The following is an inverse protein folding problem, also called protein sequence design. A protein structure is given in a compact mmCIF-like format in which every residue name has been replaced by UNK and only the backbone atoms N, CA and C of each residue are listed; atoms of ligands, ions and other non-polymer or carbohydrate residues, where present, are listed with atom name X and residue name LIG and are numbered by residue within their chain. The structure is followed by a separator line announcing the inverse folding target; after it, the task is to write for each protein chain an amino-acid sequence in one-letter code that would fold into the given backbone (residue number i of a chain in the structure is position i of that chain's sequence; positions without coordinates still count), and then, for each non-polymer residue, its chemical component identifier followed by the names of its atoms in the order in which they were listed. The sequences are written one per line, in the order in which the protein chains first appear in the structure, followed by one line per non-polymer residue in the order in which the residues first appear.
data_IF_576005106266
#
_entry.id   IF_576005106266
#
_cell.length_a   1.000
_cell.length_b   1.000
_cell.length_c   1.000
_cell.angle_alpha   90.00
_cell.angle_beta   90.00
_cell.angle_gamma   90.00
#
_symmetry.space_group_name_H-M   'P 1'
#
loop_
_entity.id
_entity.type
_entity.pdbx_description
1 polymer ?
#
# COMPACT_ATOMS: atom_id res chain seq x y z
N UNK A 1 -8.04 29.04 -16.32
CA UNK A 1 -8.24 27.68 -17.59
C UNK A 1 -6.87 27.26 -17.08
N UNK A 2 -7.30 26.05 -16.99
CA UNK A 2 -5.97 25.33 -16.69
C UNK A 2 -5.89 24.29 -18.16
N UNK A 3 -4.74 24.58 -18.82
CA UNK A 3 -4.66 24.17 -20.20
C UNK A 3 -5.07 22.36 -20.23
N UNK A 4 -5.76 21.64 -20.96
CA UNK A 4 -6.27 20.15 -21.37
C UNK A 4 -4.92 19.35 -21.58
N UNK A 5 -3.87 19.77 -21.50
CA UNK A 5 -2.73 19.15 -20.97
C UNK A 5 -2.60 18.20 -22.77
N UNK A 6 -2.90 19.09 -24.01
CA UNK A 6 -2.70 18.35 -24.83
C UNK A 6 -1.62 17.82 -25.47
N UNK A 7 -0.25 17.92 -24.43
CA UNK A 7 1.35 17.93 -24.66
C UNK A 7 1.50 17.18 -23.44
N UNK A 8 1.28 15.69 -23.50
CA UNK A 8 1.96 14.68 -22.51
C UNK A 8 3.33 14.57 -21.74
N UNK A 9 4.39 15.19 -22.77
CA UNK A 9 5.72 15.16 -22.46
C UNK A 9 6.04 16.06 -21.76
N UNK A 10 5.11 17.14 -21.72
CA UNK A 10 5.47 18.58 -20.44
C UNK A 10 5.13 17.90 -19.08
N UNK A 11 4.54 16.89 -19.05
CA UNK A 11 4.13 16.59 -17.45
C UNK A 11 4.79 15.45 -17.41
N UNK A 12 6.18 15.39 -17.52
CA UNK A 12 6.54 13.86 -17.64
C UNK A 12 6.30 12.42 -17.44
N UNK A 13 4.72 12.15 -18.34
CA UNK A 13 4.59 11.11 -18.50
C UNK A 13 5.38 10.08 -19.52
N UNK A 14 5.86 10.86 -20.43
CA UNK A 14 6.92 10.25 -21.60
C UNK A 14 8.04 9.40 -20.62
N UNK A 15 9.08 10.01 -20.06
CA UNK A 15 9.44 9.71 -18.79
C UNK A 15 9.30 8.31 -18.07
N UNK A 16 7.62 8.31 -17.70
CA UNK A 16 7.48 7.32 -17.14
C UNK A 16 7.23 6.16 -17.81
N UNK A 17 6.43 6.89 -18.78
CA UNK A 17 5.90 5.05 -19.55
C UNK A 17 7.26 4.36 -20.56
N UNK A 18 8.57 5.47 -20.88
CA UNK A 18 9.69 4.45 -21.12
C UNK A 18 10.40 3.84 -20.05
N UNK A 19 9.95 4.22 -18.75
CA UNK A 19 10.20 3.00 -17.64
C UNK A 19 9.47 2.49 -17.83
N UNK A 20 8.30 2.28 -17.84
CA UNK A 20 7.26 1.08 -17.55
C UNK A 20 7.46 -0.10 -18.89
N UNK A 21 7.78 0.24 -20.26
CA UNK A 21 8.79 -0.56 -21.33
C UNK A 21 9.64 -1.23 -21.23
N UNK A 22 10.67 -0.05 -20.27
CA UNK A 22 11.85 -1.44 -19.37
C UNK A 22 11.87 -1.59 -18.45
N UNK A 23 10.60 -1.28 -17.37
CA UNK A 23 10.13 -2.68 -16.64
C UNK A 23 9.76 -3.78 -17.03
N UNK A 24 8.61 -3.74 -18.12
CA UNK A 24 8.31 -4.77 -19.24
C UNK A 24 9.29 -5.97 -19.65
N UNK A 25 10.12 -5.52 -20.38
CA UNK A 25 11.71 -6.08 -20.78
C UNK A 25 12.39 -6.87 -19.61
N UNK A 26 12.54 -5.86 -18.14
CA UNK A 26 13.29 -6.50 -17.15
C UNK A 26 12.10 -7.55 -16.73
N UNK A 27 10.49 -7.76 -16.85
CA UNK A 27 9.96 -8.64 -16.18
C UNK A 27 10.37 -9.95 -16.47
N UNK A 28 10.78 -10.11 -18.16
CA UNK A 28 11.24 -11.48 -18.56
C UNK A 28 12.08 -12.10 -17.61
N UNK A 29 13.20 -11.20 -17.75
CA UNK A 29 14.27 -11.51 -16.12
C UNK A 29 13.97 -12.46 -15.16
N UNK A 30 13.06 -12.17 -14.14
CA UNK A 30 12.09 -12.14 -12.63
C UNK A 30 12.21 -13.38 -13.43
N UNK A 31 10.99 -13.67 -14.61
CA UNK A 31 10.33 -15.17 -14.50
C UNK A 31 11.11 -16.14 -14.55
N UNK A 32 12.30 -15.88 -14.75
CA UNK A 32 13.24 -17.06 -14.70
C UNK A 32 13.74 -17.05 -13.01
N UNK A 33 14.05 -16.21 -12.35
CA UNK A 33 14.20 -16.05 -11.02
C UNK A 33 13.43 -16.36 -9.99
N UNK A 34 11.67 -16.46 -10.10
CA UNK A 34 10.78 -16.43 -9.04
C UNK A 34 10.26 -17.57 -9.29
N UNK A 35 9.96 -18.68 -7.90
CA UNK A 35 8.85 -19.73 -8.09
C UNK A 35 7.82 -19.66 -8.37
N UNK A 36 7.35 -18.72 -7.49
CA UNK A 36 5.97 -17.69 -7.33
C UNK A 36 5.66 -16.67 -8.48
N UNK A 37 5.88 -16.36 -9.59
CA UNK A 37 6.28 -15.12 -11.06
C UNK A 37 4.44 -14.54 -10.51
N UNK A 38 4.72 -13.75 -10.45
CA UNK A 38 3.54 -12.73 -10.86
C UNK A 38 4.06 -12.10 -11.90
N UNK A 39 3.02 -12.04 -12.80
CA UNK A 39 3.32 -10.22 -14.01
C UNK A 39 2.79 -9.38 -13.41
N UNK A 40 3.75 -8.06 -13.24
CA UNK A 40 4.05 -6.83 -12.20
C UNK A 40 2.94 -5.94 -13.28
N UNK A 41 3.67 -5.88 -14.47
CA UNK A 41 2.63 -5.28 -15.46
C UNK A 41 1.20 -5.41 -15.51
N UNK A 42 0.67 -6.51 -15.84
CA UNK A 42 -0.76 -6.93 -15.56
C UNK A 42 -0.95 -6.37 -14.26
N UNK A 43 -0.41 -6.90 -12.96
CA UNK A 43 -0.77 -6.70 -11.79
C UNK A 43 -1.49 -5.16 -11.43
N UNK A 44 -0.75 -4.12 -11.79
CA UNK A 44 -1.30 -2.92 -11.38
C UNK A 44 -2.14 -2.38 -12.27
N UNK A 45 -2.80 -2.59 -13.32
CA UNK A 45 -3.87 -2.67 -14.11
C UNK A 45 -4.93 -3.48 -12.98
N UNK A 46 -5.07 -4.35 -12.85
CA UNK A 46 -5.51 -5.17 -11.64
C UNK A 46 -6.19 -4.90 -11.03
N UNK A 47 -5.25 -4.25 -9.91
CA UNK A 47 -5.05 -3.66 -8.77
C UNK A 47 -5.73 -2.09 -8.85
N UNK A 48 -5.84 -1.55 -10.01
CA UNK A 48 -6.45 -0.38 -10.37
C UNK A 48 -8.17 -0.29 -10.99
N UNK A 49 -8.44 -1.70 -11.24
CA UNK A 49 -9.70 -1.47 -11.84
C UNK A 49 -10.51 -2.55 -10.84
N UNK A 50 -10.06 -3.34 -9.79
CA UNK A 50 -10.63 -3.45 -8.58
C UNK A 50 -10.98 -2.46 -7.48
N UNK A 51 -10.13 -2.14 -7.43
CA UNK A 51 -10.16 -0.87 -6.66
C UNK A 51 -11.08 0.32 -6.94
N UNK A 52 -11.18 0.75 -8.64
CA UNK A 52 -12.25 1.37 -8.85
C UNK A 52 -13.64 0.72 -9.03
N UNK A 53 -13.64 -0.78 -9.05
CA UNK A 53 -15.04 -1.40 -8.21
C UNK A 53 -15.32 -1.28 -7.64
N UNK A 54 -14.66 -1.23 -6.45
CA UNK A 54 -14.70 -1.18 -4.66
C UNK A 54 -15.07 -0.14 -4.34
N UNK A 55 -14.63 0.73 -4.81
CA UNK A 55 -15.23 2.52 -4.58
C UNK A 55 -16.50 2.51 -5.52
N UNK A 56 -16.66 2.46 -6.54
CA UNK A 56 -17.80 2.69 -7.16
C UNK A 56 -19.25 1.40 -6.76
N UNK A 57 -18.56 0.43 -6.78
CA UNK A 57 -20.17 -0.85 -6.85
C UNK A 57 -20.49 -0.80 -5.13
N UNK A 58 -19.15 -0.71 -4.47
CA UNK A 58 -19.58 -1.06 -2.78
C UNK A 58 -19.15 -0.44 -1.62
N UNK A 59 -18.52 1.21 -2.63
CA UNK A 59 -18.32 2.15 -1.49
C UNK A 59 -18.85 3.41 -1.65
N UNK A 60 -20.71 3.09 -1.53
CA UNK A 60 -21.92 4.10 -1.60
C UNK A 60 -21.94 4.82 -2.88
N UNK A 61 -21.42 4.19 -3.78
CA UNK A 61 -21.40 4.82 -6.02
C UNK A 61 -20.32 6.09 -6.27
N UNK A 62 -19.55 6.33 -4.79
CA UNK A 62 -18.90 7.52 -5.51
C UNK A 62 -17.41 7.72 -4.64
N UNK A 63 -16.08 7.80 -5.19
CA UNK A 63 -15.09 8.67 -5.10
C UNK A 63 -15.20 9.11 -3.64
N UNK A 64 -16.53 9.94 -2.90
CA UNK A 64 -16.68 10.83 -2.15
C UNK A 64 -16.43 9.91 -0.69
N UNK A 65 -16.66 8.31 -0.57
CA UNK A 65 -16.49 7.10 0.06
C UNK A 65 -15.44 7.73 0.73
N UNK A 66 -14.51 8.15 0.13
CA UNK A 66 -12.60 7.55 0.03
C UNK A 66 -12.37 8.82 0.81
N UNK A 67 -11.83 8.73 2.77
CA UNK A 67 -11.51 9.78 3.09
C UNK A 67 -9.97 10.12 3.12
N UNK A 68 -9.44 11.38 3.53
CA UNK A 68 -8.11 11.55 3.09
C UNK A 68 -7.57 11.69 4.30
N UNK A 69 -6.28 10.58 4.72
CA UNK A 69 -5.89 11.17 5.57
C UNK A 69 -5.48 12.40 6.61
N UNK A 70 -5.07 12.34 7.51
CA UNK A 70 -4.84 13.89 8.71
C UNK A 70 -5.37 15.18 7.66
N UNK A 71 -6.60 15.15 7.40
CA UNK A 71 -6.93 16.52 7.29
C UNK A 71 -7.23 17.45 8.55
N UNK A 72 -6.86 18.71 7.90
CA UNK A 72 -6.39 19.83 8.93
C UNK A 72 -7.58 19.75 9.76
N UNK A 73 -7.80 19.72 11.35
CA UNK A 73 -8.29 19.81 12.62
C UNK A 73 -8.25 21.29 13.02
N UNK A 74 -9.25 22.01 13.71
CA UNK A 74 -8.85 23.26 14.14
C UNK A 74 -10.23 22.44 15.43
N UNK A 75 -9.49 22.40 16.73
CA UNK A 75 -10.07 22.06 17.92
C UNK A 75 -10.69 20.98 18.25
N UNK A 76 -10.18 20.03 17.18
CA UNK A 76 -10.76 18.55 17.43
C UNK A 76 -11.84 18.43 16.31
N UNK A 77 -12.82 19.35 15.76
CA UNK A 77 -13.61 19.52 14.51
C UNK A 77 -13.25 19.20 13.11
N UNK A 78 -13.18 18.68 12.18
CA UNK A 78 -12.47 18.06 10.88
C UNK A 78 -13.45 19.53 10.64
N UNK A 79 -12.52 20.33 9.94
CA UNK A 79 -13.19 21.61 8.90
C UNK A 79 -13.22 21.03 7.43
N UNK A 80 -14.31 20.71 7.21
CA UNK A 80 -14.59 20.04 5.28
C UNK A 80 -14.75 21.42 5.14
N UNK A 81 -14.87 22.57 5.40
CA UNK A 81 -15.34 23.99 4.58
C UNK A 81 -14.77 24.44 4.18
N UNK A 82 -12.99 24.21 4.55
CA UNK A 82 -11.94 24.81 3.31
C UNK A 82 -10.62 24.27 2.30
N UNK A 83 -10.57 22.85 2.66
CA UNK A 83 -9.94 22.11 1.73
C UNK A 83 -10.65 21.05 1.13
N UNK A 84 -11.36 20.92 -0.01
CA UNK A 84 -12.34 19.80 -0.42
C UNK A 84 -11.94 19.11 -1.91
N UNK A 85 -11.11 18.06 -1.56
CA UNK A 85 -10.47 17.48 -2.76
C UNK A 85 -11.84 16.98 -3.30
N UNK A 86 -12.31 17.13 -4.60
CA UNK A 86 -13.04 16.99 -5.50
C UNK A 86 -13.01 15.69 -6.01
N UNK A 87 -14.08 14.57 -6.44
CA UNK A 87 -14.36 13.65 -6.58
C UNK A 87 -13.62 12.87 -7.81
N UNK A 88 -12.93 14.07 -8.93
CA UNK A 88 -12.19 13.29 -10.28
C UNK A 88 -10.46 13.87 -9.76
N UNK A 89 -10.10 14.89 -8.66
CA UNK A 89 -9.06 14.68 -7.95
C UNK A 89 -8.98 13.81 -7.51
N UNK A 90 -9.70 12.57 -6.33
CA UNK A 90 -9.36 11.26 -5.99
C UNK A 90 -9.93 10.19 -6.85
N UNK A 91 -10.19 10.57 -8.10
CA UNK A 91 -10.07 9.29 -9.01
C UNK A 91 -8.54 9.54 -9.42
N UNK A 92 -8.12 10.70 -9.96
CA UNK A 92 -6.60 10.90 -10.46
C UNK A 92 -6.00 10.43 -9.50
N UNK A 93 -6.03 10.56 -8.08
CA UNK A 93 -5.19 9.66 -7.02
C UNK A 93 -5.23 8.30 -6.86
N UNK A 94 -6.38 8.07 -7.11
CA UNK A 94 -6.40 6.54 -7.01
C UNK A 94 -5.35 5.88 -8.75
N UNK A 95 -5.59 6.50 -9.55
CA UNK A 95 -5.19 6.26 -11.23
C UNK A 95 -3.66 6.42 -10.59
N UNK A 96 -2.74 7.27 -10.47
CA UNK A 96 -1.82 7.26 -9.59
C UNK A 96 -1.28 6.28 -8.65
N UNK A 97 -2.00 6.40 -7.72
CA UNK A 97 -1.46 5.52 -6.10
C UNK A 97 -1.60 3.73 -6.80
N UNK A 98 -2.61 3.57 -7.47
CA UNK A 98 -2.35 2.31 -7.86
C UNK A 98 -1.73 1.74 -9.39
N UNK A 99 -2.01 2.47 -10.17
CA UNK A 99 -0.71 2.32 -11.31
C UNK A 99 0.67 2.10 -11.24
N UNK A 100 0.94 2.96 -10.26
CA UNK A 100 2.63 3.42 -9.53
C UNK A 100 3.30 3.08 -8.53
N UNK A 101 2.15 1.79 -7.74
CA UNK A 101 3.07 1.49 -6.46
C UNK A 101 4.21 0.53 -6.26
N UNK A 102 4.35 -0.02 -7.42
CA UNK A 102 5.24 -1.40 -7.90
C UNK A 102 6.45 -0.70 -8.41
N UNK A 103 6.45 0.12 -9.01
CA UNK A 103 7.86 0.62 -9.93
C UNK A 103 9.19 0.26 -9.51
N UNK A 104 8.80 0.42 -7.68
CA UNK A 104 10.54 0.32 -7.25
C UNK A 104 10.85 -1.35 -7.32
N UNK A 105 9.72 -2.49 -7.50
CA UNK A 105 9.76 -3.80 -7.54
C UNK A 105 11.33 -3.79 -8.26
N UNK A 106 12.10 -4.04 -9.10
CA UNK A 106 13.23 -4.20 -9.72
C UNK A 106 14.35 -4.09 -9.23
N UNK A 107 14.03 -2.73 -8.16
CA UNK A 107 15.64 -2.90 -7.43
C UNK A 107 15.53 -3.83 -6.01
N UNK A 108 14.11 -4.10 -5.37
CA UNK A 108 13.99 -4.68 -4.43
C UNK A 108 14.62 -6.49 -5.09
N UNK A 109 14.26 -6.57 -6.08
CA UNK A 109 14.46 -8.26 -6.76
C UNK A 109 16.35 -8.26 -6.99
N UNK A 110 16.92 -7.18 -7.57
CA UNK A 110 18.51 -7.22 -7.50
C UNK A 110 19.65 -7.87 -6.67
N UNK A 111 18.98 -8.22 -5.01
CA UNK A 111 19.28 -9.10 -4.55
C UNK A 111 19.27 -10.44 -4.40
N UNK A 112 18.19 -10.80 -4.77
CA UNK A 112 17.63 -12.15 -5.21
C UNK A 112 18.37 -12.95 -5.99
N UNK A 113 18.63 -11.75 -7.04
CA UNK A 113 19.18 -12.00 -8.89
C UNK A 113 20.89 -12.74 -8.36
N UNK A 114 21.59 -11.62 -7.20
CA UNK A 114 22.55 -11.77 -6.67
C UNK A 114 22.55 -12.97 -6.37
N UNK A 115 22.15 -13.52 -5.49
CA UNK A 115 22.28 -14.74 -4.18
C UNK A 115 21.79 -15.72 -5.12
N UNK A 116 20.99 -15.91 -6.02
CA UNK A 116 21.75 -16.81 -7.38
C UNK A 116 22.57 -16.99 -8.39
N UNK A 117 23.11 -16.12 -9.01
CA UNK A 117 24.47 -16.22 -9.09
C UNK A 117 25.52 -16.27 -8.24
N UNK A 118 25.47 -15.84 -7.42
CA UNK A 118 26.36 -16.10 -6.19
C UNK A 118 26.47 -18.07 -6.14
N UNK A 119 25.45 -18.53 -6.20
CA UNK A 119 25.23 -19.41 -5.51
C UNK A 119 25.80 -20.64 -6.56
N UNK A 120 25.66 -20.31 -7.81
CA UNK A 120 26.50 -21.10 -9.06
C UNK A 120 28.10 -20.66 -9.02
N UNK A 121 28.28 -19.23 -9.04
CA UNK A 121 29.63 -19.06 -8.97
C UNK A 121 30.51 -19.46 -8.05
N UNK A 122 30.19 -20.08 -6.29
CA UNK A 122 30.51 -20.81 -5.69
C UNK A 122 31.17 -22.06 -6.22
N UNK A 123 30.66 -22.90 -7.38
CA UNK A 123 31.24 -23.90 -8.07
C UNK A 123 32.59 -23.39 -8.68
N UNK A 124 33.08 -22.63 -9.02
CA UNK A 124 34.22 -21.91 -9.93
C UNK A 124 35.13 -21.78 -9.45
N UNK A 125 35.22 -21.28 -8.19
CA UNK A 125 36.41 -21.60 -7.24
C UNK A 125 36.08 -19.87 -6.29
N UNK A 126 37.61 -19.25 -5.73
CA UNK A 126 37.68 -17.56 -5.50
C UNK A 126 36.89 -16.90 -6.25
N UNK A 127 36.19 -16.03 -5.86
CA UNK A 127 35.24 -15.44 -7.02
C UNK A 127 34.79 -13.89 -6.91
N UNK A 128 35.44 -13.01 -6.99
CA UNK A 128 35.33 -11.70 -7.17
C UNK A 128 34.25 -11.33 -8.15
N UNK A 129 33.44 -11.63 -7.35
CA UNK A 129 32.08 -11.19 -7.91
C UNK A 129 31.65 -10.05 -7.64
N UNK A 130 31.80 -9.02 -8.54
CA UNK A 130 31.08 -7.57 -8.17
C UNK A 130 29.24 -7.57 -8.29
N UNK A 131 29.05 -8.14 -6.92
CA UNK A 131 28.03 -7.90 -6.62
C UNK A 131 27.24 -6.63 -7.22
N UNK A 132 25.85 -6.33 -8.49
CA UNK A 132 24.97 -5.44 -8.59
C UNK A 132 24.65 -4.85 -7.24
N UNK A 133 25.53 -3.51 -7.07
CA UNK A 133 24.83 -2.55 -6.33
C UNK A 133 24.48 -1.55 -6.81
N UNK A 134 22.69 -0.96 -6.43
CA UNK A 134 22.34 0.06 -6.01
C UNK A 134 22.55 1.47 -5.14
N UNK A 135 23.66 2.27 -5.74
CA UNK A 135 23.74 3.33 -4.42
C UNK A 135 23.20 4.20 -5.28
N UNK A 136 22.59 5.64 -4.14
CA UNK A 136 22.24 6.46 -4.46
C UNK A 136 22.95 7.81 -4.50
N UNK A 137 23.16 8.47 -5.59
CA UNK A 137 24.59 9.35 -5.76
C UNK A 137 23.95 10.70 -4.33
N UNK A 138 25.09 11.23 -4.15
CA UNK A 138 24.98 12.48 -2.97
C UNK A 138 23.87 13.31 -3.32
N UNK A 139 23.91 13.45 -4.50
CA UNK A 139 22.56 14.66 -4.87
C UNK A 139 20.79 13.71 -4.38
N UNK A 140 20.92 12.16 -4.24
CA UNK A 140 19.66 11.65 -4.10
C UNK A 140 19.12 12.07 -2.73
N UNK A 141 19.97 12.34 -1.71
CA UNK A 141 20.60 12.57 -0.18
C UNK A 141 19.33 13.69 -0.29
N UNK A 142 19.14 15.23 -0.89
CA UNK A 142 18.53 16.14 -1.05
C UNK A 142 17.24 15.58 -0.86
N UNK A 143 16.78 14.74 -2.63
CA UNK A 143 15.49 14.28 -2.72
C UNK A 143 14.69 13.32 -1.63
N UNK A 144 15.91 12.40 -0.66
CA UNK A 144 15.51 11.46 -0.57
C UNK A 144 15.05 12.17 1.47
N UNK A 145 15.65 12.71 1.45
CA UNK A 145 15.09 13.59 2.69
C UNK A 145 14.02 14.53 2.59
N UNK A 146 13.69 14.86 1.45
CA UNK A 146 12.43 15.80 1.11
C UNK A 146 11.24 14.86 0.88
N UNK A 147 11.45 13.71 0.38
CA UNK A 147 10.54 12.34 0.21
C UNK A 147 10.18 11.85 1.58
N UNK A 148 10.99 11.96 2.47
CA UNK A 148 11.03 11.65 4.02
C UNK A 148 9.96 12.55 4.97
N UNK A 149 10.25 13.67 4.79
CA UNK A 149 9.97 14.55 5.31
C UNK A 149 8.65 15.12 4.95
N UNK A 150 8.42 15.01 3.33
CA UNK A 150 6.17 15.01 2.68
C UNK A 150 5.86 13.45 3.22
N UNK A 151 6.56 12.39 2.88
CA UNK A 151 5.55 11.01 3.78
C UNK A 151 5.52 11.34 5.12
N UNK A 152 6.71 12.06 6.05
CA UNK A 152 6.14 12.38 7.44
C UNK A 152 5.23 13.22 8.00
N UNK A 153 4.98 14.25 6.88
CA UNK A 153 4.44 15.53 7.23
C UNK A 153 2.82 15.47 7.63
N UNK A 154 2.50 16.19 7.97
CA UNK A 154 0.94 16.24 8.48
C UNK A 154 0.64 17.92 8.54
N UNK A 155 -0.50 17.98 7.69
CA UNK A 155 -1.23 19.44 7.40
C UNK A 155 -2.00 19.91 8.51
N UNK A 156 -1.49 20.62 9.31
CA UNK A 156 -1.92 21.44 10.69
C UNK A 156 -2.50 22.88 10.18
N UNK A 157 -3.70 23.02 10.71
CA UNK A 157 -4.11 24.51 10.33
C UNK A 157 -4.23 25.34 11.84
N UNK A 158 -3.03 26.23 11.97
CA UNK A 158 -2.77 27.37 12.91
C UNK A 158 -3.99 28.15 13.43
N UNK A 159 -4.55 29.27 12.25
CA UNK A 159 -5.77 30.04 12.29
C UNK A 159 -6.43 29.54 11.19
N UNK A 160 -7.41 30.35 10.71
CA UNK A 160 -8.41 30.35 9.78
C UNK A 160 -7.75 31.17 8.21
N UNK A 161 -6.61 31.75 8.42
CA UNK A 161 -5.58 32.36 7.33
C UNK A 161 -4.55 31.47 7.16
N UNK A 162 -4.16 30.65 8.04
CA UNK A 162 -2.97 29.80 8.12
C UNK A 162 -2.79 28.05 8.12
N UNK A 163 -2.35 27.54 7.26
CA UNK A 163 -1.73 26.03 7.39
C UNK A 163 -0.24 26.55 8.05
N UNK A 164 0.22 24.83 8.35
CA UNK A 164 1.81 24.79 8.76
C UNK A 164 1.84 23.37 8.52
N UNK A 165 3.08 22.93 7.67
CA UNK A 165 3.85 21.59 7.75
C UNK A 165 3.95 21.63 9.27
N UNK A 166 3.34 20.37 9.67
CA UNK A 166 3.89 19.59 10.66
C UNK A 166 4.65 18.18 10.72
N UNK A 167 6.21 18.05 10.76
CA UNK A 167 6.37 16.36 10.56
C UNK A 167 6.53 15.66 11.88
N UNK A 168 6.37 14.30 11.59
CA UNK A 168 5.84 13.31 12.59
C UNK A 168 6.75 12.52 12.26
N UNK A 169 7.35 12.36 13.48
CA UNK A 169 8.96 12.06 13.80
C UNK A 169 8.59 10.39 14.04
N UNK A 170 7.40 9.58 14.45
CA UNK A 170 6.86 8.42 14.42
C UNK A 170 6.64 7.91 12.93
N UNK A 171 6.49 8.80 11.85
CA UNK A 171 6.35 8.35 11.08
C UNK A 171 7.77 8.78 10.02
N UNK A 172 8.67 9.53 9.81
CA UNK A 172 9.70 9.48 9.51
C UNK A 172 10.87 8.45 9.94
N UNK A 173 10.86 8.02 11.13
CA UNK A 173 11.75 6.99 11.51
C UNK A 173 11.09 5.64 10.67
N UNK A 174 9.82 5.72 10.13
CA UNK A 174 9.48 4.19 9.92
C UNK A 174 9.71 4.08 8.05
N UNK A 175 9.20 5.41 7.63
CA UNK A 175 9.86 5.13 6.16
C UNK A 175 11.70 5.44 6.41
N UNK A 176 12.24 5.91 7.06
CA UNK A 176 13.92 5.86 6.88
C UNK A 176 14.01 4.64 6.99
N UNK A 177 13.39 3.41 7.67
CA UNK A 177 13.74 1.81 7.77
C UNK A 177 13.30 1.29 6.37
N UNK A 178 12.07 1.78 6.49
CA UNK A 178 12.00 1.21 4.78
C UNK A 178 12.79 1.68 3.56
N UNK A 179 13.01 2.93 3.88
CA UNK A 179 14.03 3.56 2.45
C UNK A 179 15.06 2.73 3.11
N UNK A 180 16.18 2.62 4.11
CA UNK A 180 17.04 1.50 4.34
C UNK A 180 16.83 0.40 3.36
N UNK A 181 16.15 -0.47 3.54
CA UNK A 181 15.62 -1.76 3.25
C UNK A 181 15.35 -1.51 1.47
N UNK A 182 15.39 -0.56 0.94
CA UNK A 182 15.05 -0.83 -0.22
C UNK A 182 13.19 -1.30 -0.40
N UNK A 183 12.33 -0.77 0.31
CA UNK A 183 10.97 -1.51 0.01
C UNK A 183 10.32 -0.78 -1.38
N UNK A 184 9.46 -1.55 -2.06
CA UNK A 184 9.70 -1.13 -3.36
C UNK A 184 8.51 0.03 -3.44
N UNK A 185 7.91 -0.22 -3.03
CA UNK A 185 6.66 1.41 -2.37
C UNK A 185 7.29 2.65 -1.45
N UNK A 186 8.97 2.60 -1.47
CA UNK A 186 9.38 3.89 -0.90
C UNK A 186 10.15 4.72 -2.06
N UNK A 187 11.21 3.03 -2.59
CA UNK A 187 11.54 3.16 -4.34
C UNK A 187 10.75 3.96 -5.39
N UNK A 188 9.27 3.35 -5.55
CA UNK A 188 8.23 4.06 -6.39
C UNK A 188 8.16 5.39 -6.16
N UNK A 189 8.09 6.08 -5.11
CA UNK A 189 8.32 7.35 -5.17
C UNK A 189 9.37 7.93 -5.15
N UNK A 190 10.29 8.23 -5.21
CA UNK A 190 12.02 8.29 -5.58
C UNK A 190 11.27 8.70 -7.31
N UNK A 191 11.00 7.13 -7.91
CA UNK A 191 10.64 7.20 -9.07
C UNK A 191 9.59 8.05 -9.58
N UNK A 192 8.59 8.60 -8.87
CA UNK A 192 7.90 9.42 -9.04
C UNK A 192 7.76 10.77 -8.75
N UNK A 193 8.24 11.23 -8.00
CA UNK A 193 9.36 12.30 -7.33
C UNK A 193 9.68 13.13 -8.63
N UNK A 194 11.18 11.91 -9.45
CA UNK A 194 12.19 12.14 -10.28
C UNK A 194 11.21 12.47 -11.92
N UNK A 195 10.34 12.11 -12.43
CA UNK A 195 9.65 11.56 -13.79
C UNK A 195 8.60 12.84 -13.92
N UNK A 196 7.51 12.54 -13.24
CA UNK A 196 5.87 13.36 -13.19
C UNK A 196 7.00 15.13 -12.52
N UNK A 197 6.31 15.80 -13.71
CA UNK A 197 6.60 16.57 -13.01
C UNK A 197 5.44 17.68 -12.15
N UNK A 198 4.22 17.19 -11.92
CA UNK A 198 3.36 17.33 -10.99
C UNK A 198 4.18 16.95 -9.65
N UNK A 199 4.89 16.36 -9.28
CA UNK A 199 5.39 15.94 -7.96
C UNK A 199 6.96 17.27 -8.28
N UNK A 200 7.68 17.08 -9.05
CA UNK A 200 8.73 18.88 -8.93
C UNK A 200 8.36 19.87 -8.24
N UNK A 201 6.75 20.38 -8.63
CA UNK A 201 5.97 21.71 -8.50
C UNK A 201 5.82 21.45 -6.67
N UNK A 202 6.12 20.66 -5.87
CA UNK A 202 5.88 20.77 -4.77
C UNK A 202 6.69 22.14 -3.68
N UNK A 203 6.04 23.23 -3.86
CA UNK A 203 6.83 23.98 -2.46
C UNK A 203 6.68 22.86 -1.38
N UNK A 204 8.22 23.29 -0.70
CA UNK A 204 8.12 22.48 0.81
C UNK A 204 9.34 23.48 1.44
N UNK A 205 10.05 24.04 0.30
CA UNK A 205 11.10 25.45 1.78
C UNK A 205 10.04 26.23 2.69
N UNK A 206 8.63 26.92 1.94
CA UNK A 206 7.55 27.19 3.06
C UNK A 206 6.85 26.63 3.66
N UNK A 207 7.27 25.63 5.32
CA UNK A 207 6.36 25.08 5.70
C UNK A 207 4.84 25.37 6.04
N UNK A 208 4.76 26.91 6.01
CA UNK A 208 3.60 27.31 5.98
C UNK A 208 2.87 27.97 4.91
N UNK A 209 2.19 27.75 4.45
CA UNK A 209 1.01 28.24 4.06
C UNK A 209 0.00 29.40 4.69
N UNK A 210 0.21 30.86 3.92
CA UNK A 210 0.10 31.96 4.72
C UNK A 210 -1.08 32.87 3.58
N UNK A 211 -2.23 33.19 3.76
CA UNK A 211 -3.12 34.20 2.85
C UNK A 211 -2.00 35.58 3.42
N UNK A 212 -1.62 36.11 2.24
CA UNK A 212 -0.98 37.25 1.60
C UNK A 212 -1.55 38.50 1.59
N UNK A 213 -3.25 38.77 0.74
CA UNK A 213 -4.01 39.54 1.05
C UNK A 213 -5.43 38.87 1.44
N UNK A 214 -6.52 39.80 1.78
CA UNK A 214 -7.71 39.75 1.99
C UNK A 214 -8.73 39.04 0.71
N UNK A 215 -8.35 38.66 -0.58
CA UNK A 215 -8.52 38.01 -1.90
C UNK A 215 -8.03 36.87 -1.81
N UNK A 216 -6.63 36.39 -1.70
CA UNK A 216 -6.12 35.34 -1.97
C UNK A 216 -6.46 34.28 -1.50
N UNK A 217 -6.92 33.41 -2.07
CA UNK A 217 -7.36 32.11 -2.23
C UNK A 217 -6.05 31.03 -2.57
N UNK A 218 -5.00 31.44 -2.97
CA UNK A 218 -4.03 30.69 -3.36
C UNK A 218 -3.36 29.73 -2.57
N UNK A 219 -3.18 30.18 -1.07
CA UNK A 219 -2.46 29.48 -0.02
C UNK A 219 -3.83 28.48 0.01
N UNK A 220 -4.90 28.30 0.16
CA UNK A 220 -5.75 26.89 0.01
C UNK A 220 -5.67 25.89 -0.72
N UNK A 221 -5.23 26.64 -2.41
CA UNK A 221 -5.03 25.73 -3.31
C UNK A 221 -3.30 24.85 -3.00
N UNK A 222 -2.73 25.44 -2.54
CA UNK A 222 -1.45 24.78 -2.30
C UNK A 222 -1.28 23.73 -1.53
N UNK A 223 -2.39 24.43 -0.40
CA UNK A 223 -2.28 23.75 1.04
C UNK A 223 -3.02 22.00 0.85
N UNK A 224 -4.09 22.23 -0.51
CA UNK A 224 -4.63 21.19 -1.11
C UNK A 224 -3.64 20.41 -1.85
N UNK A 225 -3.04 21.42 -2.71
CA UNK A 225 -2.11 20.45 -3.52
C UNK A 225 -1.13 19.71 -3.04
N UNK A 226 -0.16 20.42 -2.27
CA UNK A 226 0.63 19.31 -1.57
C UNK A 226 -0.03 18.19 -0.07
N UNK A 227 -1.35 18.65 0.05
CA UNK A 227 -2.38 17.43 0.87
C UNK A 227 -2.27 16.27 -0.43
N UNK A 228 -3.36 16.48 -1.01
CA UNK A 228 -3.01 15.54 -2.50
C UNK A 228 -2.00 14.94 -2.73
N UNK A 229 -0.61 15.43 -3.43
CA UNK A 229 0.69 15.03 -3.22
C UNK A 229 0.85 14.00 -2.40
N UNK A 230 0.96 14.76 -1.25
CA UNK A 230 1.60 13.57 -0.03
C UNK A 230 1.01 12.28 0.33
N UNK A 231 -0.56 12.73 0.04
CA UNK A 231 -1.67 11.36 0.48
C UNK A 231 -1.21 10.23 -0.78
N UNK A 232 -1.04 10.57 -2.34
CA UNK A 232 -0.74 9.39 -3.62
C UNK A 232 0.75 8.91 -3.01
N UNK A 233 1.57 9.96 -2.28
CA UNK A 233 3.54 9.43 -1.92
C UNK A 233 2.88 8.05 -0.91
N UNK A 234 2.15 8.85 -0.10
CA UNK A 234 2.01 8.20 1.56
C UNK A 234 1.91 6.72 1.15
N UNK A 235 0.58 6.66 0.90
CA UNK A 235 -0.37 5.50 0.20
C UNK A 235 0.24 4.65 -0.79
N UNK A 236 1.40 4.90 -1.24
CA UNK A 236 2.30 4.49 -2.26
C UNK A 236 3.53 3.77 -1.07
N UNK A 237 3.84 4.57 -0.68
CA UNK A 237 4.84 4.09 -0.02
C UNK A 237 4.89 3.29 1.47
N UNK A 238 3.51 3.46 1.87
CA UNK A 238 3.09 2.80 3.12
C UNK A 238 2.27 0.98 2.39
N UNK A 239 2.08 0.97 1.67
CA UNK A 239 1.46 -0.18 0.89
C UNK A 239 2.29 -1.57 1.52
N UNK A 240 3.73 -1.59 1.43
CA UNK A 240 4.61 -2.71 1.95
C UNK A 240 5.40 -2.40 3.08
N UNK A 241 4.79 -1.15 3.71
CA UNK A 241 5.46 -0.55 5.44
C UNK A 241 4.65 -1.42 6.49
N UNK A 242 4.79 -2.58 7.05
CA UNK A 242 4.00 -3.19 8.04
C UNK A 242 4.15 -2.22 9.43
N UNK A 243 4.73 -1.52 9.45
CA UNK A 243 5.28 -0.72 10.58
C UNK A 243 3.79 0.76 10.88
N UNK A 244 3.24 0.66 9.69
CA UNK A 244 2.28 1.79 9.59
C UNK A 244 0.39 0.85 9.58
N UNK A 245 0.22 1.00 10.97
CA UNK A 245 -1.23 0.49 11.62
C UNK A 245 -2.77 1.56 10.87
N UNK A 246 -3.48 0.77 10.56
CA UNK A 246 -4.52 1.95 10.16
C UNK A 246 -5.55 2.18 11.41
N UNK A 247 -6.29 2.83 11.16
CA UNK A 247 -7.34 3.23 11.92
C UNK A 247 -8.71 3.39 11.38
N UNK A 248 -8.88 3.85 10.17
CA UNK A 248 -10.18 4.21 8.81
C UNK A 248 -9.83 2.84 8.18
N UNK A 249 -10.82 2.32 7.42
CA UNK A 249 -10.68 1.62 6.08
C UNK A 249 -10.72 2.16 5.27
N UNK A 250 -11.78 3.48 4.85
CA UNK A 250 -11.85 3.82 3.84
C UNK A 250 -11.05 5.05 3.08
N UNK A 251 -9.55 4.70 3.34
CA UNK A 251 -8.68 5.64 2.96
C UNK A 251 -7.57 4.83 1.74
N UNK A 252 -7.21 5.50 0.99
CA UNK A 252 -6.27 4.95 -0.27
C UNK A 252 -5.24 3.81 0.40
N UNK A 253 -5.01 4.12 1.59
CA UNK A 253 -3.62 3.52 1.49
C UNK A 253 -4.27 1.97 1.75
N UNK A 254 -5.58 1.92 2.60
CA UNK A 254 -6.24 0.83 3.35
C UNK A 254 -6.71 -0.07 2.11
N UNK A 255 -6.81 0.67 1.14
CA UNK A 255 -7.55 0.43 -0.03
C UNK A 255 -6.86 -0.09 -0.75
N UNK A 256 -5.23 0.77 -0.80
CA UNK A 256 -4.16 -0.39 -1.90
C UNK A 256 -3.97 -1.26 -1.35
N UNK A 257 -3.59 -1.80 -0.06
CA UNK A 257 -3.40 -2.79 0.79
C UNK A 257 -4.10 -3.87 0.46
N UNK A 258 -5.58 -3.54 0.89
CA UNK A 258 -6.69 -4.54 0.35
C UNK A 258 -6.69 -5.35 -1.15
N UNK A 259 -6.54 -3.95 -2.07
CA UNK A 259 -6.40 -4.08 -3.87
C UNK A 259 -5.57 -4.88 -4.07
N UNK A 260 -4.61 -4.94 -3.60
CA UNK A 260 -3.22 -5.90 -4.18
C UNK A 260 -2.99 -7.35 -3.33
N UNK A 261 -3.48 -7.06 -2.23
CA UNK A 261 -3.84 -8.45 -1.11
C UNK A 261 -4.80 -9.03 -1.68
N UNK A 262 -6.09 -8.91 -2.49
CA UNK A 262 -6.52 -9.28 -2.81
C UNK A 262 -6.29 -9.85 -4.30
N UNK A 263 -5.85 -9.19 -5.49
CA UNK A 263 -4.87 -9.39 -6.50
C UNK A 263 -4.46 -10.82 -6.53
N UNK A 264 -4.77 -12.08 -6.42
CA UNK A 264 -3.70 -12.90 -5.90
C UNK A 264 -4.37 -13.82 -7.14
N UNK A 265 -5.49 -13.80 -7.70
CA UNK A 265 -5.71 -15.03 -8.78
C UNK A 265 -4.99 -15.06 -9.68
N UNK A 266 -5.46 -16.36 -10.78
CA UNK A 266 -4.22 -16.75 -12.06
C UNK A 266 -2.93 -15.80 -11.95
N UNK A 267 -2.35 -16.85 -10.76
CA UNK A 267 -0.62 -16.53 -10.53
C UNK A 267 -0.22 -17.65 -11.50
N UNK A 268 0.73 -17.31 -12.25
CA UNK A 268 1.55 -19.16 -12.82
C UNK A 268 2.47 -18.94 -12.14
N UNK A 269 2.12 -20.45 -11.77
CA UNK A 269 3.27 -20.87 -11.07
C UNK A 269 3.87 -21.66 -12.33
N UNK A 270 5.70 -21.20 -12.39
CA UNK A 270 6.38 -21.88 -13.62
C UNK A 270 6.24 -23.04 -13.39
N UNK A 271 6.48 -24.35 -12.73
CA UNK A 271 5.77 -26.08 -12.28
C UNK A 271 4.70 -26.01 -13.08
N UNK A 272 3.25 -25.25 -12.80
CA UNK A 272 2.37 -25.21 -13.68
C UNK A 272 1.86 -25.19 -15.10
N UNK A 273 3.03 -23.89 -15.15
CA UNK A 273 3.35 -23.65 -16.93
C UNK A 273 3.68 -24.99 -17.55
N UNK A 274 4.90 -25.42 -16.86
CA UNK A 274 5.61 -26.83 -17.62
C UNK A 274 4.08 -27.36 -18.21
N UNK A 275 3.63 -27.30 -16.85
CA UNK A 275 2.42 -28.74 -17.06
C UNK A 275 1.01 -28.59 -17.56
N UNK A 276 0.83 -27.13 -18.26
CA UNK A 276 0.03 -26.88 -18.87
C UNK A 276 -0.71 -27.85 -20.03
N UNK A 277 -0.35 -28.90 -20.21
CA UNK A 277 -0.57 -30.00 -20.92
C UNK A 277 -1.76 -31.21 -20.31
N UNK A 278 -1.87 -31.07 -18.60
CA UNK A 278 -2.42 -31.93 -17.91
C UNK A 278 -3.39 -32.04 -16.98
N UNK A 279 -3.41 -30.55 -16.43
CA UNK A 279 -3.96 -30.10 -15.29
C UNK A 279 -5.37 -29.56 -15.56
N UNK A 280 -6.35 -29.53 -15.38
CA UNK A 280 -7.77 -29.03 -15.08
C UNK A 280 -7.96 -27.82 -14.74
N UNK A 281 -7.76 -26.59 -14.61
CA UNK A 281 -7.94 -25.56 -13.94
C UNK A 281 -8.55 -25.72 -13.15
N UNK A 282 -8.20 -25.81 -11.63
CA UNK A 282 -8.80 -25.33 -10.66
C UNK A 282 -9.29 -24.06 -10.07
N UNK A 283 -10.42 -23.71 -10.90
CA UNK A 283 -10.57 -22.18 -10.42
C UNK A 283 -10.30 -21.33 -9.57
N UNK A 284 -9.48 -20.35 -8.87
CA UNK A 284 -9.58 -19.69 -7.69
C UNK A 284 -10.10 -18.86 -8.00
N UNK A 285 -10.90 -18.36 -7.29
CA UNK A 285 -12.14 -17.24 -6.40
C UNK A 285 -12.25 -16.82 -5.66
N UNK A 286 -12.61 -15.26 -5.68
CA UNK A 286 -12.63 -14.04 -4.74
C UNK A 286 -14.18 -13.79 -4.91
N UNK A 287 -14.73 -13.79 -3.56
CA UNK A 287 -15.88 -13.12 -3.22
C UNK A 287 -15.93 -11.94 -2.52
N UNK A 288 -15.73 -10.80 -2.73
CA UNK A 288 -15.93 -9.76 -1.72
C UNK A 288 -17.69 -9.66 -1.56
N UNK A 289 -18.11 -10.79 0.22
CA UNK A 289 -19.45 -10.80 0.71
C UNK A 289 -19.68 -9.56 0.93
N UNK A 290 -18.92 -8.38 1.90
CA UNK A 290 -19.31 -7.38 2.28
C UNK A 290 -18.02 -6.25 1.73
N UNK A 291 -18.33 -5.44 1.83
CA UNK A 291 -17.05 -3.86 1.49
C UNK A 291 -17.93 -2.85 1.82
N UNK A 292 -18.17 -2.19 3.03
CA UNK A 292 -18.16 -1.01 3.44
C UNK A 292 -17.62 -0.42 4.48
N UNK A 293 -17.44 0.81 4.63
CA UNK A 293 -16.37 1.70 5.83
C UNK A 293 -16.41 0.94 7.24
N UNK A 294 -17.56 0.15 7.58
CA UNK A 294 -18.09 -0.39 8.88
C UNK A 294 -17.34 -2.27 8.56
N UNK A 295 -17.62 -2.68 7.64
CA UNK A 295 -17.62 -3.89 7.70
C UNK A 295 -17.09 -4.67 6.53
N UNK A 296 -15.54 -4.98 6.33
CA UNK A 296 -15.08 -6.12 5.44
C UNK A 296 -15.29 -7.30 5.17
N UNK A 297 -15.71 -8.26 4.85
CA UNK A 297 -15.81 -9.57 4.48
C UNK A 297 -15.34 -10.00 3.07
N UNK A 298 -14.20 -10.59 3.11
CA UNK A 298 -13.69 -11.23 1.99
C UNK A 298 -13.17 -13.26 2.41
N UNK A 299 -13.58 -13.56 1.01
CA UNK A 299 -13.38 -14.91 0.47
C UNK A 299 -12.60 -15.08 -0.34
N UNK A 300 -11.28 -15.79 0.38
CA UNK A 300 -10.16 -16.45 -1.06
C UNK A 300 -10.40 -17.68 -1.52
N UNK A 301 -10.51 -18.45 -2.12
CA UNK A 301 -10.81 -20.14 -2.78
C UNK A 301 -9.76 -19.98 -3.78
N UNK A 302 -8.59 -20.95 -3.21
CA UNK A 302 -7.27 -20.56 -3.79
C UNK A 302 -6.58 -22.45 -4.18
N UNK A 303 -6.45 -22.36 -5.34
CA UNK A 303 -5.76 -24.20 -5.81
C UNK A 303 -4.20 -24.29 -5.67
N UNK A 304 -4.55 -24.51 -4.10
CA UNK A 304 -3.43 -24.95 -3.36
C UNK A 304 -3.35 -25.99 -2.28
N UNK A 305 -2.44 -26.61 -2.37
CA UNK A 305 -2.34 -27.93 -1.33
C UNK A 305 -2.01 -27.36 -0.04
N UNK A 306 -2.50 -28.26 1.24
CA UNK A 306 -2.74 -27.64 2.19
C UNK A 306 -1.25 -27.16 2.59
N UNK A 307 0.07 -27.44 2.67
CA UNK A 307 0.98 -26.96 2.91
C UNK A 307 1.23 -25.46 2.54
N UNK A 308 1.37 -25.43 1.64
CA UNK A 308 1.22 -24.09 0.66
C UNK A 308 0.30 -22.90 1.07
N UNK A 309 -0.83 -23.41 1.17
CA UNK A 309 -2.45 -22.68 1.93
C UNK A 309 -1.85 -22.19 3.22
N UNK A 310 -1.48 -23.26 4.15
CA UNK A 310 -0.86 -23.19 5.25
C UNK A 310 0.24 -21.92 5.82
N UNK A 311 1.31 -22.46 4.86
CA UNK A 311 2.39 -21.12 4.82
C UNK A 311 1.83 -19.55 4.13
N UNK A 312 0.86 -19.66 2.92
CA UNK A 312 0.26 -18.27 2.52
C UNK A 312 -1.04 -18.00 3.85
N UNK A 313 -1.10 -18.53 4.30
CA UNK A 313 -2.09 -18.04 5.65
C UNK A 313 -1.46 -17.45 6.51
N UNK A 314 -0.78 -18.02 6.72
CA UNK A 314 0.45 -17.67 8.21
C UNK A 314 0.64 -15.99 7.53
N UNK A 315 1.58 -16.19 6.70
CA UNK A 315 1.92 -14.54 5.88
C UNK A 315 1.15 -13.92 5.92
N UNK A 316 0.06 -13.83 5.89
CA UNK A 316 -1.33 -12.78 5.31
C UNK A 316 -1.49 -12.57 6.59
N UNK A 317 -2.38 -13.69 7.73
CA UNK A 317 -2.47 -13.29 8.72
C UNK A 317 -1.52 -12.10 9.62
N UNK A 318 -0.37 -12.67 9.80
CA UNK A 318 0.98 -11.75 10.21
C UNK A 318 0.84 -10.50 9.74
N UNK A 319 0.80 -10.34 8.39
CA UNK A 319 0.55 -9.33 8.32
C UNK A 319 -0.59 -8.21 8.49
N UNK A 320 -1.99 -8.98 8.04
CA UNK A 320 -2.86 -8.34 9.00
C UNK A 320 -2.89 -7.89 10.55
N UNK A 321 -2.62 -8.85 11.25
CA UNK A 321 -1.85 -8.66 12.68
C UNK A 321 -1.48 -7.49 12.79
N UNK A 322 0.21 -7.18 12.10
CA UNK A 322 0.65 -6.01 11.95
C UNK A 322 -0.14 -4.49 11.96
N UNK A 323 -0.32 -4.46 10.63
CA UNK A 323 -1.66 -3.61 10.29
C UNK A 323 -2.95 -3.24 11.16
N UNK A 324 -3.13 -4.10 11.82
CA UNK A 324 -4.24 -3.77 12.87
C UNK A 324 -3.78 -4.03 14.17
N UNK A 325 -2.75 -3.96 14.45
CA UNK A 325 -2.27 -3.72 16.15
C UNK A 325 -2.85 -3.15 16.63
N UNK A 326 -2.33 -3.26 18.26
CA UNK A 326 -2.47 -2.40 19.26
C UNK A 326 -2.06 -1.30 18.81
N UNK A 327 -2.41 0.03 19.03
CA UNK A 327 -1.65 1.48 18.96
C UNK A 327 -2.26 2.43 19.71
N UNK A 328 -1.64 3.40 19.35
CA UNK A 328 -2.28 4.78 20.12
C UNK A 328 -3.50 5.25 19.19
N UNK A 329 -4.46 5.40 19.98
CA UNK A 329 -5.61 5.83 19.58
C UNK A 329 -6.88 4.47 18.37
N UNK A 330 -6.35 3.36 18.92
CA UNK A 330 -6.93 2.15 18.56
C UNK A 330 -8.38 2.11 19.06
N UNK A 331 -9.01 2.63 20.34
CA UNK A 331 -10.31 2.80 20.56
C UNK A 331 -11.45 3.69 19.93
N UNK A 332 -10.60 4.66 18.53
CA UNK A 332 -11.35 4.91 17.39
C UNK A 332 -11.77 4.08 16.54
N UNK A 333 -11.29 3.58 16.45
CA UNK A 333 -11.36 2.25 15.26
C UNK A 333 -12.82 1.82 15.60
N UNK A 334 -13.92 1.95 14.37
CA UNK A 334 -15.15 1.44 14.75
C UNK A 334 -15.48 0.23 13.76
N UNK A 335 -14.47 -0.64 12.81
CA UNK A 335 -15.15 -1.55 11.99
C UNK A 335 -14.75 -2.70 12.24
N UNK A 336 -14.76 -3.78 11.54
CA UNK A 336 -15.03 -4.97 12.02
C UNK A 336 -14.54 -5.37 10.31
N UNK A 337 -13.34 -6.42 10.39
CA UNK A 337 -12.70 -7.27 9.42
C UNK A 337 -12.47 -8.55 8.97
N UNK A 338 -12.74 -9.44 8.45
CA UNK A 338 -13.22 -10.79 8.10
C UNK A 338 -12.54 -10.91 6.96
N UNK A 339 -11.31 -11.76 6.76
CA UNK A 339 -10.80 -12.85 6.13
C UNK A 339 -10.72 -14.48 6.24
N UNK A 340 -11.55 -14.82 4.97
CA UNK A 340 -11.51 -16.05 4.97
C UNK A 340 -10.93 -16.77 4.11
N UNK A 341 -9.33 -17.54 3.81
CA UNK A 341 -8.83 -18.41 3.51
C UNK A 341 -8.88 -19.72 3.10
N UNK A 342 -9.40 -20.33 1.88
CA UNK A 342 -10.00 -22.07 1.98
C UNK A 342 -9.40 -22.21 0.51
N UNK A 343 -8.97 -23.68 0.42
CA UNK A 343 -8.82 -24.50 -0.69
C UNK A 343 -9.76 -25.26 -1.20
N UNK A 344 -10.00 -26.02 -2.39
CA UNK A 344 -10.90 -27.24 -2.58
C UNK A 344 -10.51 -28.24 -2.04
N UNK A 345 -9.56 -28.92 -0.76
CA UNK A 345 -9.51 -29.84 -0.10
C UNK A 345 -10.01 -29.47 1.55
N UNK A 346 -10.89 -28.57 1.73
CA UNK A 346 -11.70 -28.22 2.72
C UNK A 346 -11.02 -27.70 4.00
N UNK A 347 -9.61 -27.41 3.80
CA UNK A 347 -8.63 -26.70 4.93
C UNK A 347 -9.40 -24.84 4.62
N UNK A 348 -9.50 -24.56 5.74
CA UNK A 348 -10.15 -23.13 5.93
C UNK A 348 -9.33 -22.48 6.95
N UNK A 349 -8.88 -21.34 6.93
CA UNK A 349 -8.56 -20.19 7.82
C UNK A 349 -9.70 -18.91 7.95
N UNK A 350 -10.06 -18.27 9.25
CA UNK A 350 -10.99 -17.94 8.88
C UNK A 350 -10.30 -16.42 10.22
N UNK A 351 -9.72 -15.81 9.42
CA UNK A 351 -9.35 -14.00 10.60
C UNK A 351 -10.42 -13.12 10.66
N UNK A 352 -10.95 -13.03 12.24
CA UNK A 352 -11.74 -12.31 12.60
C UNK A 352 -11.05 -11.12 13.60
N UNK A 353 -11.19 -9.56 13.12
CA UNK A 353 -10.93 -8.60 13.68
C UNK A 353 -12.20 -7.76 14.39
N UNK A 354 -12.80 -7.77 15.60
CA UNK A 354 -13.26 -7.25 15.99
C UNK A 354 -13.54 -5.66 15.96
N UNK A 355 -14.21 -4.83 16.84
CA UNK A 355 -14.13 -3.35 16.91
C UNK A 355 -13.76 -3.26 18.16
N UNK A 356 -12.69 -2.99 19.44
CA UNK A 356 -12.03 -2.42 20.30
C UNK A 356 -13.07 -2.07 21.00
N UNK A 357 -12.64 -2.54 22.48
CA UNK A 357 -14.18 -2.13 23.60
C UNK A 357 -13.88 -0.02 23.70
N UNK A 358 -14.82 0.24 23.59
CA UNK A 358 -14.97 1.68 23.86
C UNK A 358 -15.27 2.10 25.45
N UNK A 359 -15.46 1.46 26.27
CA UNK A 359 -15.95 1.50 27.35
C UNK A 359 -14.26 0.94 28.35
N UNK A 360 -13.86 2.27 29.24
CA UNK A 360 -13.13 1.65 29.69
C UNK A 360 -12.48 2.68 31.01
N UNK A 361 -12.79 2.74 32.31
CA UNK A 361 -12.06 3.34 33.11
C UNK A 361 -10.65 3.27 33.00
N UNK A 362 -10.08 4.04 33.40
CA UNK A 362 -8.09 3.74 33.23
C UNK A 362 -7.60 3.17 33.77
N UNK A 363 -7.95 1.92 34.53
CA UNK A 363 -7.00 1.51 35.41
C UNK A 363 -7.02 -0.09 35.29
N UNK A 364 -7.79 -0.63 34.30
CA UNK A 364 -7.92 -2.45 34.48
C UNK A 364 -7.96 -2.89 33.20
N UNK A 365 -8.30 -2.61 32.30
CA UNK A 365 -8.71 -3.36 30.58
C UNK A 365 -8.02 -2.85 29.70
N UNK A 366 -7.20 -3.93 28.66
CA UNK A 366 -7.18 -3.26 27.43
C UNK A 366 -7.73 -3.06 26.57
N UNK A 367 -8.05 -1.63 26.31
CA UNK A 367 -9.48 -0.98 24.84
C UNK A 367 -8.86 -1.95 23.83
N UNK A 368 -7.83 -3.24 23.57
CA UNK A 368 -7.75 -3.65 22.18
C UNK A 368 -8.48 -5.34 22.08
N UNK A 369 -9.34 -5.54 21.54
CA UNK A 369 -9.75 -7.16 21.43
C UNK A 369 -8.51 -7.91 20.69
N UNK A 370 -7.70 -8.84 20.73
CA UNK A 370 -7.33 -9.66 20.60
C UNK A 370 -8.09 -10.63 19.36
N UNK A 371 -7.37 -10.46 17.81
CA UNK A 371 -8.07 -10.85 16.21
C UNK A 371 -7.85 -12.50 16.82
N UNK A 372 -9.26 -13.01 16.14
CA UNK A 372 -9.37 -14.56 16.16
C UNK A 372 -8.81 -15.18 15.45
N UNK A 373 -8.46 -16.33 15.10
CA UNK A 373 -7.83 -16.59 13.94
C UNK A 373 -8.66 -18.59 13.87
N UNK A 374 -9.32 -19.34 13.36
CA UNK A 374 -9.98 -20.66 13.33
C UNK A 374 -9.68 -21.07 12.14
N UNK A 375 -8.62 -22.23 12.53
CA UNK A 375 -8.57 -23.27 11.93
C UNK A 375 -9.28 -24.14 11.80
N UNK A 376 -10.00 -24.90 10.19
CA UNK A 376 -10.93 -25.82 10.32
C UNK A 376 -10.38 -26.57 9.03
N UNK A 377 -10.11 -28.09 9.31
CA UNK A 377 -9.89 -28.98 8.34
C UNK A 377 -10.93 -30.17 8.56
N UNK A 378 -11.45 -30.67 7.81
CA UNK A 378 -12.46 -32.16 7.83
C UNK A 378 -13.26 -32.04 8.85
N UNK A 379 -14.18 -30.98 9.21
CA UNK A 379 -14.66 -31.00 10.20
C UNK A 379 -14.52 -30.47 11.70
N UNK A 380 -13.09 -30.92 11.71
CA UNK A 380 -12.03 -30.03 13.48
C UNK A 380 -11.81 -28.59 12.84
N UNK A 381 -12.21 -27.85 14.15
CA UNK A 381 -12.24 -26.54 14.32
C UNK A 381 -10.89 -26.00 15.89
N UNK A 382 -10.00 -25.64 15.03
CA UNK A 382 -8.75 -24.71 15.81
C UNK A 382 -9.18 -23.75 16.25
N UNK A 383 -9.96 -23.14 17.08
CA UNK A 383 -9.85 -21.97 17.75
C UNK A 383 -8.96 -20.87 18.40
N UNK A 384 -7.85 -21.40 18.71
CA UNK A 384 -6.79 -20.88 18.92
C UNK A 384 -5.35 -20.81 18.28
N UNK A 385 -5.85 -21.03 17.04
CA UNK A 385 -4.79 -20.91 15.90
C UNK A 385 -3.71 -19.99 16.18
N UNK A 386 -4.00 -18.72 16.36
CA UNK A 386 -3.43 -17.74 16.70
C UNK A 386 -2.03 -17.64 17.19
N UNK A 387 -1.73 -18.49 19.03
CA UNK A 387 -0.83 -18.53 19.17
C UNK A 387 0.17 -19.28 18.25
N UNK A 388 -0.21 -20.46 17.71
CA UNK A 388 0.87 -20.82 16.76
C UNK A 388 1.03 -20.18 15.65
N UNK A 389 0.89 -19.28 15.05
CA UNK A 389 0.93 -18.22 13.98
C UNK A 389 2.06 -17.64 14.52
N UNK A 390 1.77 -16.89 16.18
CA UNK A 390 2.64 -15.99 16.84
C UNK A 390 4.18 -16.66 17.27
N UNK A 391 4.00 -18.15 17.74
CA UNK A 391 5.31 -18.62 18.06
C UNK A 391 6.51 -18.72 17.53
N UNK A 392 6.22 -17.66 16.35
CA UNK A 392 7.41 -18.42 15.03
C UNK A 392 7.60 -16.72 14.94
#
# INVERSE_FOLDING_TARGET
MRDKGNLKFDMGVENLTKYFEDFSDFEELLYGIEEFYRDHSLHVFRVYFLGSYLIREKLEGSYSGVEIMDLPTINNLTFNKYIKVSKSEKEAMWCIISLCHDLGYPLQKINNLNEKVSKILKYFGTYNFARLRFSLPLEGTILDRFILEILASKLTKISDDKFKIHIQSKYYTKYSNSYEKLNHGMMSCILLMKNLVYFKETDYKDKLFQKQNSEDISYIIDAQQYLIRREILRAVASHDCEDIYHLKMNNFLFLLIICDEIQEWNRPIFAKLLNMGMTKDKEEKILIKKFSKKKIIIVLELAMDDSDLEKYAKSKIRKFIRLLRSAVDSYKRSFKFRMIIKNSKKLKFDFIYEKPNKNLNLDTESTYKRPIVIKTKDDEKNTDYLEEIIKI
#
